data_IF_845349730658
#
_entry.id   IF_845349730658
#
_cell.length_a   1.000
_cell.length_b   1.000
_cell.length_c   1.000
_cell.angle_alpha   90.00
_cell.angle_beta   90.00
_cell.angle_gamma   90.00
#
_symmetry.space_group_name_H-M   'P 1'
#
loop_
_entity.id
_entity.type
_entity.pdbx_description
1 polymer ?
2 water ?
#
# COMPACT_ATOMS: atom_id res chain seq x y z
N UNK A 3 2.12 20.33 -3.65
CA UNK A 3 2.79 19.03 -3.67
C UNK A 3 4.31 19.19 -3.77
N UNK A 4 5.01 18.93 -2.66
CA UNK A 4 6.47 18.98 -2.69
C UNK A 4 7.10 17.86 -1.88
N UNK A 5 8.33 17.51 -2.26
CA UNK A 5 9.07 16.42 -1.64
C UNK A 5 9.72 16.87 -0.33
N UNK A 6 9.56 16.04 0.70
CA UNK A 6 10.11 16.36 2.00
C UNK A 6 11.19 15.37 2.40
N UNK A 7 12.27 15.87 2.99
CA UNK A 7 13.28 15.01 3.58
C UNK A 7 13.60 15.49 4.98
N UNK A 8 13.01 14.83 5.96
CA UNK A 8 13.23 15.16 7.35
C UNK A 8 13.81 13.96 8.07
N UNK A 9 15.06 14.08 8.51
CA UNK A 9 15.77 12.97 9.10
C UNK A 9 16.03 11.89 8.08
N UNK A 10 15.70 10.64 8.42
CA UNK A 10 15.89 9.52 7.50
C UNK A 10 14.65 9.31 6.64
N UNK A 11 13.62 10.11 6.86
CA UNK A 11 12.36 9.96 6.13
C UNK A 11 12.29 10.85 4.90
N UNK A 12 12.13 10.22 3.74
CA UNK A 12 11.86 10.91 2.50
C UNK A 12 10.43 10.60 2.05
N UNK A 13 9.63 11.64 1.81
CA UNK A 13 8.23 11.42 1.47
C UNK A 13 7.60 12.59 0.72
N UNK A 14 6.58 12.29 -0.07
CA UNK A 14 5.77 13.32 -0.70
C UNK A 14 4.63 13.73 0.23
N UNK A 15 4.31 15.01 0.23
CA UNK A 15 3.25 15.52 1.09
C UNK A 15 2.39 16.53 0.35
N UNK A 16 1.08 16.34 0.40
CA UNK A 16 0.14 17.25 -0.23
C UNK A 16 -1.22 17.14 0.46
N UNK A 17 -1.82 18.27 0.77
CA UNK A 17 -3.10 18.28 1.46
C UNK A 17 -2.95 18.67 2.90
N UNK A 18 -4.07 18.79 3.61
CA UNK A 18 -4.05 19.33 4.97
C UNK A 18 -4.88 18.52 5.96
N UNK A 19 -6.00 17.97 5.50
CA UNK A 19 -6.95 17.31 6.38
C UNK A 19 -6.53 15.94 6.89
N UNK A 20 -7.46 14.98 6.79
CA UNK A 20 -7.23 13.62 7.26
C UNK A 20 -6.07 12.97 6.50
N UNK A 21 -5.09 12.42 7.25
CA UNK A 21 -3.89 11.85 6.63
C UNK A 21 -4.13 10.51 5.94
N UNK A 22 -3.73 10.43 4.67
CA UNK A 22 -3.71 9.16 3.94
C UNK A 22 -2.27 8.77 3.64
N UNK A 23 -1.82 7.69 4.25
CA UNK A 23 -0.45 7.21 4.03
C UNK A 23 -0.44 6.12 2.96
N UNK A 24 0.34 6.36 1.91
CA UNK A 24 0.36 5.48 0.74
C UNK A 24 1.62 4.61 0.70
N UNK A 25 1.43 3.30 0.56
CA UNK A 25 2.54 2.38 0.43
C UNK A 25 2.59 1.75 -0.95
N UNK A 26 3.57 2.15 -1.75
CA UNK A 26 3.74 1.59 -3.09
C UNK A 26 4.60 0.33 -3.02
N UNK A 27 4.64 -0.43 -4.12
CA UNK A 27 5.37 -1.68 -4.15
C UNK A 27 6.82 -1.52 -4.58
N UNK A 28 7.39 -2.59 -5.12
CA UNK A 28 8.77 -2.58 -5.59
C UNK A 28 8.89 -1.90 -6.95
N UNK A 29 7.96 -2.23 -7.85
CA UNK A 29 7.89 -1.62 -9.16
C UNK A 29 7.68 -0.11 -9.05
N UNK A 30 7.06 0.28 -7.95
CA UNK A 30 6.57 1.63 -7.76
C UNK A 30 7.52 2.80 -7.89
N UNK A 31 7.26 3.63 -8.90
CA UNK A 31 7.69 5.01 -8.89
C UNK A 31 6.53 5.71 -8.21
N UNK A 32 6.64 7.02 -7.97
CA UNK A 32 5.54 7.71 -7.32
C UNK A 32 4.56 8.26 -8.35
N UNK A 33 4.84 7.97 -9.62
CA UNK A 33 3.94 8.33 -10.70
C UNK A 33 2.73 7.41 -10.71
N UNK A 34 2.79 6.36 -9.90
CA UNK A 34 1.68 5.43 -9.74
C UNK A 34 0.45 6.12 -9.17
N UNK A 35 0.69 7.13 -8.34
CA UNK A 35 -0.36 7.68 -7.50
C UNK A 35 -0.72 9.13 -7.81
N UNK A 36 -0.30 9.63 -8.97
CA UNK A 36 -0.60 11.01 -9.37
C UNK A 36 -2.11 11.30 -9.32
N UNK A 37 -2.91 10.26 -9.59
CA UNK A 37 -4.35 10.39 -9.52
C UNK A 37 -4.84 10.67 -8.11
N UNK A 38 -4.28 9.95 -7.14
CA UNK A 38 -4.65 10.14 -5.74
C UNK A 38 -4.11 11.46 -5.21
N UNK A 39 -2.89 11.81 -5.61
CA UNK A 39 -2.22 13.02 -5.17
C UNK A 39 -2.92 14.29 -5.70
N UNK A 40 -3.66 14.15 -6.80
CA UNK A 40 -4.33 15.31 -7.38
C UNK A 40 -5.77 15.45 -6.87
N UNK A 41 -6.39 14.33 -6.53
CA UNK A 41 -7.81 14.31 -6.17
C UNK A 41 -8.07 14.62 -4.70
N UNK A 42 -7.57 13.76 -3.83
CA UNK A 42 -7.93 13.79 -2.41
C UNK A 42 -7.43 14.98 -1.57
N UNK A 43 -6.27 15.56 -1.89
CA UNK A 43 -5.92 16.73 -1.07
C UNK A 43 -6.86 17.92 -1.25
N UNK A 44 -7.55 17.96 -2.39
CA UNK A 44 -8.52 19.02 -2.64
C UNK A 44 -9.90 18.63 -2.13
N UNK A 45 -9.98 17.44 -1.52
CA UNK A 45 -11.23 16.96 -0.95
C UNK A 45 -11.16 16.90 0.57
N UNK A 46 -10.12 17.51 1.13
CA UNK A 46 -9.96 17.60 2.57
C UNK A 46 -9.13 16.48 3.17
N UNK A 47 -8.19 15.95 2.39
CA UNK A 47 -7.33 14.86 2.86
C UNK A 47 -5.85 15.20 2.75
N UNK A 48 -5.06 14.58 3.62
CA UNK A 48 -3.61 14.76 3.59
C UNK A 48 -2.96 13.51 3.02
N UNK A 49 -2.35 13.65 1.84
CA UNK A 49 -1.73 12.51 1.19
C UNK A 49 -0.22 12.45 1.46
N UNK A 50 0.23 11.34 2.03
CA UNK A 50 1.64 11.16 2.37
C UNK A 50 2.16 9.89 1.72
N UNK A 51 3.24 10.03 0.94
CA UNK A 51 3.83 8.87 0.29
C UNK A 51 5.29 8.69 0.71
N UNK A 52 5.52 7.91 1.77
CA UNK A 52 6.87 7.66 2.30
C UNK A 52 7.64 6.65 1.46
N UNK A 53 8.94 6.86 1.32
CA UNK A 53 9.78 5.90 0.63
C UNK A 53 10.37 4.89 1.60
N UNK A 54 9.88 3.66 1.53
CA UNK A 54 10.32 2.60 2.40
C UNK A 54 11.74 2.16 2.04
N UNK A 55 12.51 1.73 3.04
CA UNK A 55 13.88 1.25 2.83
C UNK A 55 13.92 -0.19 2.34
N UNK A 56 13.33 -0.45 1.16
CA UNK A 56 13.26 -1.80 0.62
C UNK A 56 14.63 -2.42 0.41
N UNK A 57 15.55 -1.64 -0.15
CA UNK A 57 16.87 -2.16 -0.53
C UNK A 57 18.02 -1.51 0.23
N UNK A 58 17.73 -0.92 1.38
CA UNK A 58 18.78 -0.23 2.12
C UNK A 58 19.02 -0.80 3.54
N UNK A 59 18.12 -1.68 3.95
CA UNK A 59 17.99 -2.15 5.29
C UNK A 59 19.03 -3.11 5.76
N UNK A 60 20.25 -2.65 5.77
CA UNK A 60 21.33 -3.48 6.24
C UNK A 60 21.43 -4.56 5.24
N UNK A 61 22.41 -5.42 5.48
CA UNK A 61 22.59 -6.54 4.61
C UNK A 61 21.39 -7.46 4.83
N UNK A 62 20.99 -7.63 6.09
CA UNK A 62 19.85 -8.49 6.35
C UNK A 62 18.86 -8.38 7.49
N UNK A 63 18.23 -7.23 7.55
CA UNK A 63 17.05 -6.98 8.39
C UNK A 63 15.89 -6.70 7.45
N UNK A 64 16.06 -7.16 6.21
CA UNK A 64 15.13 -6.91 5.14
C UNK A 64 13.97 -7.88 5.17
N UNK A 65 12.89 -7.47 5.82
CA UNK A 65 11.69 -8.30 5.92
C UNK A 65 10.44 -7.42 5.88
N UNK A 66 9.30 -8.06 5.63
CA UNK A 66 8.03 -7.36 5.59
C UNK A 66 7.72 -6.76 6.96
N UNK A 67 8.13 -7.48 8.01
CA UNK A 67 7.96 -7.01 9.38
C UNK A 67 8.72 -5.73 9.65
N UNK A 68 9.92 -5.62 9.08
CA UNK A 68 10.76 -4.44 9.23
C UNK A 68 10.12 -3.22 8.56
N UNK A 69 9.61 -3.42 7.35
CA UNK A 69 8.97 -2.34 6.61
C UNK A 69 7.72 -1.85 7.33
N UNK A 70 6.98 -2.78 7.93
CA UNK A 70 5.80 -2.45 8.70
C UNK A 70 6.14 -1.59 9.91
N UNK A 71 7.21 -1.97 10.62
CA UNK A 71 7.67 -1.20 11.77
C UNK A 71 8.24 0.14 11.35
N UNK A 72 8.79 0.21 10.14
CA UNK A 72 9.27 1.47 9.59
C UNK A 72 8.09 2.40 9.34
N UNK A 73 7.00 1.85 8.84
CA UNK A 73 5.78 2.61 8.61
C UNK A 73 5.25 3.16 9.93
N UNK A 74 5.25 2.30 10.95
CA UNK A 74 4.83 2.69 12.29
C UNK A 74 5.69 3.83 12.82
N UNK A 75 7.00 3.72 12.59
CA UNK A 75 7.94 4.76 13.02
C UNK A 75 7.65 6.07 12.29
N UNK A 76 7.20 5.97 11.05
CA UNK A 76 6.88 7.16 10.25
C UNK A 76 5.64 7.87 10.77
N UNK A 77 4.59 7.10 11.05
CA UNK A 77 3.35 7.66 11.57
C UNK A 77 3.56 8.27 12.95
N UNK A 78 4.31 7.56 13.79
CA UNK A 78 4.64 8.06 15.13
C UNK A 78 5.43 9.36 15.03
N UNK A 79 6.41 9.38 14.12
CA UNK A 79 7.19 10.59 13.87
C UNK A 79 6.29 11.76 13.48
N UNK A 80 5.30 11.47 12.65
CA UNK A 80 4.35 12.49 12.21
C UNK A 80 3.43 12.91 13.36
N UNK A 81 3.29 12.05 14.35
CA UNK A 81 2.49 12.37 15.52
C UNK A 81 1.00 12.14 15.33
N UNK A 82 0.66 11.26 14.39
CA UNK A 82 -0.73 10.92 14.13
C UNK A 82 -1.22 9.84 15.09
N UNK A 83 -2.42 10.02 15.63
CA UNK A 83 -3.03 9.02 16.50
C UNK A 83 -3.64 7.91 15.65
N UNK A 84 -4.03 8.27 14.43
CA UNK A 84 -4.57 7.31 13.48
C UNK A 84 -4.44 7.82 12.05
N UNK A 85 -4.25 6.90 11.11
CA UNK A 85 -4.15 7.27 9.70
C UNK A 85 -4.97 6.33 8.83
N UNK A 86 -5.06 6.68 7.55
CA UNK A 86 -5.65 5.79 6.56
C UNK A 86 -4.54 5.19 5.70
N UNK A 87 -4.47 3.87 5.66
CA UNK A 87 -3.43 3.18 4.89
C UNK A 87 -3.94 2.74 3.52
N UNK A 88 -3.23 3.15 2.48
CA UNK A 88 -3.52 2.73 1.12
C UNK A 88 -2.31 1.99 0.56
N UNK A 89 -2.51 0.75 0.14
CA UNK A 89 -1.41 -0.09 -0.30
C UNK A 89 -1.63 -0.82 -1.60
N UNK A 90 -0.56 -0.94 -2.38
CA UNK A 90 -0.58 -1.66 -3.65
C UNK A 90 0.58 -2.63 -3.74
N UNK A 91 0.35 -3.79 -4.34
CA UNK A 91 1.36 -4.83 -4.49
C UNK A 91 1.97 -5.21 -3.15
N UNK A 92 3.29 -5.08 -3.04
CA UNK A 92 3.97 -5.35 -1.78
C UNK A 92 3.54 -4.34 -0.71
N UNK A 93 3.26 -3.11 -1.16
CA UNK A 93 2.83 -2.06 -0.25
C UNK A 93 1.56 -2.41 0.50
N UNK A 94 0.64 -3.07 -0.19
CA UNK A 94 -0.58 -3.54 0.44
C UNK A 94 -0.29 -4.56 1.52
N UNK A 95 0.70 -5.41 1.27
CA UNK A 95 1.11 -6.42 2.23
C UNK A 95 1.71 -5.76 3.47
N UNK A 96 2.53 -4.74 3.25
CA UNK A 96 3.12 -3.96 4.35
C UNK A 96 2.01 -3.32 5.17
N UNK A 97 1.03 -2.75 4.47
CA UNK A 97 -0.10 -2.08 5.11
C UNK A 97 -0.92 -3.07 5.93
N UNK A 98 -1.18 -4.24 5.36
CA UNK A 98 -1.90 -5.31 6.05
C UNK A 98 -1.21 -5.71 7.35
N UNK A 99 0.09 -5.99 7.25
CA UNK A 99 0.86 -6.41 8.41
C UNK A 99 0.89 -5.32 9.48
N UNK A 100 0.98 -4.08 9.03
CA UNK A 100 0.98 -2.93 9.94
C UNK A 100 -0.35 -2.82 10.68
N UNK A 101 -1.44 -3.06 9.96
CA UNK A 101 -2.77 -3.03 10.57
C UNK A 101 -2.94 -4.18 11.56
N UNK A 102 -2.27 -5.30 11.28
CA UNK A 102 -2.28 -6.44 12.19
C UNK A 102 -1.46 -6.16 13.45
N UNK A 103 -0.27 -5.60 13.26
CA UNK A 103 0.63 -5.31 14.37
C UNK A 103 0.19 -4.09 15.17
N UNK A 104 -0.27 -3.06 14.47
CA UNK A 104 -0.66 -1.81 15.13
C UNK A 104 -2.02 -1.31 14.66
N UNK A 105 -3.10 -1.99 15.09
CA UNK A 105 -4.46 -1.65 14.66
C UNK A 105 -4.95 -0.32 15.21
N UNK A 106 -4.46 0.06 16.38
CA UNK A 106 -4.89 1.29 17.03
C UNK A 106 -4.40 2.54 16.32
N UNK A 107 -3.49 2.36 15.36
CA UNK A 107 -2.93 3.49 14.63
C UNK A 107 -3.54 3.61 13.24
N UNK A 108 -4.39 2.64 12.88
CA UNK A 108 -5.01 2.62 11.56
C UNK A 108 -6.52 2.84 11.62
N UNK A 109 -6.99 3.94 11.05
CA UNK A 109 -8.42 4.25 11.01
C UNK A 109 -9.13 3.39 9.97
N UNK A 110 -8.50 3.23 8.81
CA UNK A 110 -9.05 2.40 7.74
C UNK A 110 -7.94 1.86 6.85
N UNK A 111 -8.22 0.77 6.16
CA UNK A 111 -7.25 0.13 5.30
C UNK A 111 -7.78 0.00 3.87
N UNK A 112 -7.08 0.59 2.91
CA UNK A 112 -7.47 0.49 1.51
C UNK A 112 -6.48 -0.39 0.75
N UNK A 113 -7.00 -1.42 0.09
CA UNK A 113 -6.16 -2.41 -0.57
C UNK A 113 -6.54 -2.55 -2.04
N UNK A 114 -5.52 -2.63 -2.89
CA UNK A 114 -5.73 -2.78 -4.31
C UNK A 114 -4.55 -3.46 -5.00
N UNK A 115 -4.84 -4.58 -5.66
CA UNK A 115 -3.82 -5.38 -6.32
C UNK A 115 -2.63 -5.67 -5.42
N UNK A 116 -2.91 -6.18 -4.22
CA UNK A 116 -1.84 -6.37 -3.24
C UNK A 116 -1.54 -7.84 -3.00
N UNK A 117 -0.31 -8.12 -2.60
CA UNK A 117 0.10 -9.47 -2.24
C UNK A 117 -0.24 -9.74 -0.78
N UNK A 118 0.19 -10.91 -0.29
CA UNK A 118 -0.11 -11.31 1.07
C UNK A 118 -1.02 -12.52 1.13
N UNK A 119 -1.34 -13.06 -0.04
CA UNK A 119 -2.13 -14.28 -0.15
C UNK A 119 -1.64 -15.16 -1.30
N UNK A 153 5.08 -0.40 -18.87
CA UNK A 153 5.83 -0.64 -20.07
C UNK A 153 7.33 -0.66 -19.81
N UNK A 154 7.95 0.51 -19.63
CA UNK A 154 9.39 0.58 -19.41
C UNK A 154 10.01 0.29 -18.04
N UNK A 155 9.17 -0.18 -17.11
CA UNK A 155 9.53 -0.84 -15.86
C UNK A 155 10.39 -2.06 -16.10
N UNK A 156 10.41 -2.48 -17.37
CA UNK A 156 11.31 -3.58 -17.71
C UNK A 156 12.76 -3.26 -17.35
N UNK A 157 13.13 -2.00 -17.46
CA UNK A 157 14.50 -1.55 -17.25
C UNK A 157 14.81 -1.51 -15.75
N UNK A 158 13.78 -1.63 -14.91
CA UNK A 158 14.01 -1.67 -13.48
C UNK A 158 13.47 -2.95 -12.82
N UNK A 159 13.55 -4.05 -13.55
CA UNK A 159 13.46 -5.39 -12.96
C UNK A 159 14.72 -6.15 -13.38
N UNK A 160 15.33 -5.67 -14.47
CA UNK A 160 16.64 -6.14 -14.87
C UNK A 160 17.67 -5.54 -13.91
N UNK A 161 17.27 -4.45 -13.26
CA UNK A 161 18.08 -3.83 -12.22
C UNK A 161 18.29 -4.83 -11.09
N UNK A 162 17.26 -5.62 -10.81
CA UNK A 162 17.30 -6.61 -9.75
C UNK A 162 18.24 -7.77 -10.09
N UNK A 163 18.33 -8.14 -11.36
CA UNK A 163 19.07 -9.34 -11.75
C UNK A 163 20.55 -9.10 -12.09
N UNK A 164 20.99 -7.84 -12.06
CA UNK A 164 22.40 -7.56 -12.35
C UNK A 164 23.03 -6.59 -11.36
N UNK A 165 22.20 -6.15 -10.42
CA UNK A 165 22.67 -5.26 -9.40
C UNK A 165 23.59 -6.01 -8.50
N UNK A 166 23.47 -7.34 -8.50
CA UNK A 166 24.30 -8.22 -7.71
C UNK A 166 23.94 -8.28 -6.26
N UNK A 167 23.97 -7.16 -5.56
CA UNK A 167 23.65 -7.17 -4.14
C UNK A 167 22.19 -6.83 -3.79
N UNK A 168 21.35 -6.64 -4.79
CA UNK A 168 19.98 -6.21 -4.54
C UNK A 168 19.04 -7.38 -4.83
N UNK A 169 19.55 -8.32 -5.62
CA UNK A 169 18.86 -9.56 -5.90
C UNK A 169 18.60 -10.33 -4.61
N UNK A 170 19.62 -10.38 -3.76
CA UNK A 170 19.51 -11.07 -2.47
C UNK A 170 18.44 -10.43 -1.61
N UNK A 171 18.39 -9.09 -1.63
CA UNK A 171 17.41 -8.35 -0.86
C UNK A 171 16.00 -8.58 -1.40
N UNK A 172 15.87 -8.61 -2.73
CA UNK A 172 14.58 -8.93 -3.36
C UNK A 172 14.16 -10.35 -2.98
N UNK A 173 15.10 -11.27 -3.03
CA UNK A 173 14.85 -12.65 -2.62
C UNK A 173 14.51 -12.72 -1.14
N UNK A 174 15.18 -11.89 -0.34
CA UNK A 174 14.92 -11.83 1.10
C UNK A 174 13.51 -11.33 1.37
N UNK A 175 13.07 -10.33 0.60
CA UNK A 175 11.73 -9.78 0.74
C UNK A 175 10.67 -10.81 0.38
N UNK A 176 10.84 -11.45 -0.77
CA UNK A 176 9.90 -12.46 -1.25
C UNK A 176 9.77 -13.62 -0.26
N UNK A 177 10.91 -14.11 0.20
CA UNK A 177 10.93 -15.17 1.21
C UNK A 177 10.18 -14.74 2.46
N UNK A 178 10.47 -13.53 2.93
CA UNK A 178 9.81 -12.95 4.09
C UNK A 178 8.31 -12.76 3.85
N UNK A 179 7.95 -12.35 2.65
CA UNK A 179 6.56 -12.07 2.30
C UNK A 179 5.71 -13.33 2.35
N UNK A 180 6.13 -14.36 1.63
CA UNK A 180 5.36 -15.60 1.53
C UNK A 180 5.33 -16.36 2.86
N UNK A 181 6.44 -16.29 3.59
CA UNK A 181 6.51 -16.90 4.93
C UNK A 181 5.48 -16.24 5.85
N UNK A 182 5.25 -14.97 5.59
CA UNK A 182 4.33 -14.12 6.33
C UNK A 182 2.94 -14.07 5.70
N UNK A 183 2.29 -15.22 5.57
CA UNK A 183 0.96 -15.26 4.95
C UNK A 183 -0.07 -14.59 5.85
N UNK A 184 -1.03 -13.90 5.23
CA UNK A 184 -2.02 -13.12 5.98
C UNK A 184 -3.32 -13.90 6.22
N UNK A 185 -3.50 -14.99 5.48
CA UNK A 185 -4.74 -15.76 5.50
C UNK A 185 -5.23 -16.11 6.90
N UNK A 186 -4.29 -16.45 7.78
CA UNK A 186 -4.62 -16.85 9.15
C UNK A 186 -4.94 -15.65 10.05
N UNK A 187 -4.38 -14.49 9.72
CA UNK A 187 -4.52 -13.30 10.56
C UNK A 187 -5.75 -12.48 10.18
N UNK A 188 -6.17 -12.60 8.94
CA UNK A 188 -7.32 -11.84 8.42
C UNK A 188 -8.68 -12.01 9.15
N UNK A 189 -9.07 -13.26 9.52
CA UNK A 189 -10.42 -13.50 10.06
C UNK A 189 -10.95 -12.49 11.08
N UNK A 190 -10.08 -11.83 11.85
CA UNK A 190 -10.55 -10.74 12.68
C UNK A 190 -9.49 -9.64 12.82
N UNK A 191 -9.15 -9.05 11.67
CA UNK A 191 -8.52 -7.73 11.66
C UNK A 191 -9.66 -6.74 11.50
N UNK A 192 -10.18 -6.27 12.64
CA UNK A 192 -11.45 -5.56 12.72
C UNK A 192 -11.55 -4.30 11.86
N UNK A 193 -10.41 -3.70 11.56
CA UNK A 193 -10.38 -2.40 10.89
C UNK A 193 -11.16 -2.40 9.58
N UNK A 194 -11.96 -1.34 9.35
CA UNK A 194 -12.73 -1.17 8.12
C UNK A 194 -11.82 -1.19 6.90
N UNK A 195 -12.11 -2.08 5.95
CA UNK A 195 -11.22 -2.27 4.81
C UNK A 195 -11.93 -2.08 3.48
N UNK A 196 -11.34 -1.29 2.61
CA UNK A 196 -11.85 -1.10 1.26
C UNK A 196 -10.96 -1.84 0.26
N UNK A 197 -11.56 -2.76 -0.48
CA UNK A 197 -10.81 -3.52 -1.47
C UNK A 197 -11.27 -3.16 -2.89
N UNK A 198 -10.41 -2.46 -3.61
CA UNK A 198 -10.67 -2.08 -4.99
C UNK A 198 -9.77 -2.89 -5.91
N UNK A 199 -10.32 -3.49 -6.95
CA UNK A 199 -9.55 -4.44 -7.75
C UNK A 199 -9.86 -4.35 -9.24
N UNK A 200 -8.84 -4.56 -10.07
CA UNK A 200 -9.05 -4.70 -11.49
C UNK A 200 -9.71 -6.03 -11.78
N UNK A 201 -10.71 -6.03 -12.65
CA UNK A 201 -11.49 -7.24 -12.91
C UNK A 201 -10.72 -8.28 -13.72
N UNK A 202 -9.60 -7.87 -14.31
CA UNK A 202 -8.73 -8.80 -15.02
C UNK A 202 -7.27 -8.63 -14.63
N UNK A 203 -7.00 -8.78 -13.34
CA UNK A 203 -5.65 -8.69 -12.80
C UNK A 203 -4.89 -9.98 -13.04
N UNK A 204 -3.68 -9.88 -13.57
CA UNK A 204 -2.87 -11.05 -13.89
C UNK A 204 -1.84 -11.38 -12.80
N UNK A 205 -1.27 -10.35 -12.19
CA UNK A 205 -0.29 -10.55 -11.13
C UNK A 205 -0.97 -11.08 -9.87
N UNK A 206 -1.96 -10.35 -9.38
CA UNK A 206 -2.77 -10.80 -8.26
C UNK A 206 -4.22 -10.96 -8.73
N UNK A 207 -4.56 -12.15 -9.25
CA UNK A 207 -5.86 -12.49 -9.84
C UNK A 207 -7.03 -12.09 -8.94
N UNK A 208 -8.22 -11.85 -9.54
CA UNK A 208 -9.41 -11.41 -8.82
C UNK A 208 -9.85 -12.40 -7.74
N UNK A 209 -9.39 -13.64 -7.82
CA UNK A 209 -9.67 -14.64 -6.80
C UNK A 209 -9.12 -14.20 -5.45
N UNK A 210 -7.93 -13.60 -5.47
CA UNK A 210 -7.27 -13.11 -4.27
C UNK A 210 -8.11 -12.03 -3.60
N UNK A 211 -8.72 -11.17 -4.40
CA UNK A 211 -9.56 -10.09 -3.89
C UNK A 211 -10.75 -10.63 -3.10
N UNK A 212 -11.37 -11.68 -3.62
CA UNK A 212 -12.53 -12.27 -2.96
C UNK A 212 -12.13 -13.08 -1.74
N UNK A 213 -10.89 -13.60 -1.75
CA UNK A 213 -10.33 -14.24 -0.57
C UNK A 213 -10.20 -13.24 0.57
N UNK A 214 -9.74 -12.04 0.22
CA UNK A 214 -9.63 -10.94 1.18
C UNK A 214 -11.01 -10.58 1.74
N UNK A 215 -11.99 -10.51 0.85
CA UNK A 215 -13.36 -10.18 1.23
C UNK A 215 -13.94 -11.27 2.15
N UNK A 216 -13.63 -12.53 1.86
CA UNK A 216 -14.10 -13.65 2.65
C UNK A 216 -13.62 -13.59 4.10
N UNK A 217 -12.30 -13.52 4.26
CA UNK A 217 -11.67 -13.65 5.57
C UNK A 217 -11.85 -12.40 6.44
N UNK A 218 -11.63 -11.22 5.86
CA UNK A 218 -11.77 -9.98 6.60
C UNK A 218 -13.21 -9.79 7.10
N UNK A 219 -13.36 -9.52 8.41
CA UNK A 219 -14.69 -9.35 9.03
C UNK A 219 -15.42 -8.11 8.53
N UNK A 220 -14.72 -6.99 8.43
CA UNK A 220 -15.34 -5.74 7.99
C UNK A 220 -14.65 -5.19 6.76
N UNK A 221 -15.06 -5.66 5.59
CA UNK A 221 -14.44 -5.24 4.33
C UNK A 221 -15.46 -5.10 3.20
N UNK A 222 -15.20 -4.15 2.31
CA UNK A 222 -16.05 -3.94 1.15
C UNK A 222 -15.24 -4.11 -0.13
N UNK A 223 -15.84 -4.77 -1.13
CA UNK A 223 -15.14 -5.10 -2.35
C UNK A 223 -15.75 -4.41 -3.57
N UNK A 224 -14.91 -3.68 -4.32
CA UNK A 224 -15.34 -3.00 -5.53
C UNK A 224 -14.39 -3.32 -6.68
N UNK A 225 -14.97 -3.55 -7.87
CA UNK A 225 -14.16 -3.91 -9.03
C UNK A 225 -14.05 -2.78 -10.06
N UNK A 226 -12.97 -2.80 -10.83
CA UNK A 226 -12.83 -1.93 -11.98
C UNK A 226 -12.59 -2.78 -13.22
N UNK A 227 -13.47 -2.66 -14.20
CA UNK A 227 -13.43 -3.50 -15.39
C UNK A 227 -12.36 -3.01 -16.38
N UNK A 228 -11.78 -3.95 -17.13
CA UNK A 228 -10.71 -3.67 -18.09
C UNK A 228 -9.56 -3.00 -17.38
N UNK A 229 -9.13 -3.61 -16.29
CA UNK A 229 -8.12 -3.06 -15.42
C UNK A 229 -7.23 -4.17 -14.87
N UNK A 230 -5.92 -3.89 -14.81
CA UNK A 230 -4.96 -4.88 -14.37
C UNK A 230 -4.49 -4.72 -12.94
N UNK A 231 -3.18 -4.69 -12.76
CA UNK A 231 -2.58 -4.73 -11.43
C UNK A 231 -2.49 -3.37 -10.76
N UNK A 232 -2.59 -2.31 -11.54
CA UNK A 232 -2.47 -0.96 -11.00
C UNK A 232 -3.70 -0.11 -11.34
N UNK A 233 -4.79 -0.34 -10.61
CA UNK A 233 -6.03 0.39 -10.81
C UNK A 233 -5.83 1.89 -10.65
N UNK A 234 -4.98 2.25 -9.69
CA UNK A 234 -4.60 3.62 -9.42
C UNK A 234 -4.07 4.35 -10.65
N UNK A 235 -3.37 3.61 -11.50
CA UNK A 235 -2.66 4.19 -12.63
C UNK A 235 -3.41 3.95 -13.93
N UNK A 236 -4.05 2.80 -14.05
CA UNK A 236 -4.81 2.47 -15.25
C UNK A 236 -6.13 3.23 -15.28
N UNK A 237 -6.76 3.37 -14.11
CA UNK A 237 -8.00 4.12 -14.00
C UNK A 237 -8.05 4.95 -12.73
N UNK A 238 -7.31 6.07 -12.70
CA UNK A 238 -7.33 6.96 -11.54
C UNK A 238 -8.69 7.62 -11.38
N UNK A 239 -9.41 7.73 -12.49
CA UNK A 239 -10.75 8.29 -12.52
C UNK A 239 -11.73 7.54 -11.60
N UNK A 240 -11.90 6.25 -11.84
CA UNK A 240 -12.90 5.45 -11.14
C UNK A 240 -12.39 5.04 -9.76
N UNK A 241 -11.09 4.89 -9.63
CA UNK A 241 -10.48 4.54 -8.36
C UNK A 241 -10.77 5.62 -7.33
N UNK A 242 -10.50 6.87 -7.72
CA UNK A 242 -10.76 8.01 -6.84
C UNK A 242 -12.22 8.08 -6.44
N UNK A 243 -13.12 7.90 -7.40
CA UNK A 243 -14.55 7.99 -7.16
C UNK A 243 -15.05 6.86 -6.26
N UNK A 244 -14.56 5.65 -6.51
CA UNK A 244 -14.93 4.50 -5.69
C UNK A 244 -14.43 4.67 -4.26
N UNK A 245 -13.17 5.08 -4.12
CA UNK A 245 -12.57 5.28 -2.81
C UNK A 245 -13.22 6.44 -2.06
N UNK A 246 -13.50 7.52 -2.78
CA UNK A 246 -14.10 8.71 -2.16
C UNK A 246 -15.47 8.39 -1.59
N UNK A 247 -16.27 7.66 -2.35
CA UNK A 247 -17.61 7.30 -1.92
C UNK A 247 -17.59 6.37 -0.71
N UNK A 248 -16.59 5.52 -0.65
CA UNK A 248 -16.43 4.63 0.49
C UNK A 248 -16.11 5.44 1.73
N UNK A 249 -15.30 6.48 1.56
CA UNK A 249 -14.97 7.40 2.65
C UNK A 249 -16.20 8.11 3.17
N UNK A 250 -17.07 8.54 2.25
CA UNK A 250 -18.27 9.27 2.59
C UNK A 250 -19.24 8.43 3.43
N UNK A 251 -19.36 7.15 3.08
CA UNK A 251 -20.27 6.25 3.77
C UNK A 251 -19.88 6.01 5.22
N UNK A 252 -18.59 6.12 5.50
CA UNK A 252 -18.07 5.73 6.81
C UNK A 252 -17.49 6.89 7.60
N UNK A 253 -17.50 8.08 7.01
CA UNK A 253 -16.85 9.25 7.60
C UNK A 253 -15.37 8.98 7.84
N UNK A 254 -14.59 8.96 6.76
CA UNK A 254 -13.16 8.77 6.84
C UNK A 254 -12.42 9.93 6.16
#
# INVERSE_FOLDING_TARGET
MKDHLKQEGKFTYLEKGEGTPIVILHGLMGGLSNFDGVIDYFPEKGYKVLIPELPLYSMSLLKTSVGTFARYLKEFVDFKGYENVILLGNSLGGHIALLATKMFPEIVQALVITGSSGLYENAMGESYPRRGDYEFIKKKAEAVFYDPEVATKEIVDEVYETVSDRNKLVKTLAIAKSAIRHNMAKDLPKMKTPTCIIWGKNDNVTPPEVAEDFKRLLPDADLYWIDKCGHAAMMEHPEEFNQLLHEWFKERDF
#
